data_IF_695535123994
#
_entry.id   IF_695535123994
#
_cell.length_a   1.000
_cell.length_b   1.000
_cell.length_c   1.000
_cell.angle_alpha   90.00
_cell.angle_beta   90.00
_cell.angle_gamma   90.00
#
_symmetry.space_group_name_H-M   'P 1'
#
loop_
_entity.id
_entity.type
_entity.pdbx_description
1 polymer ?
#
# COMPACT_ATOMS: atom_id res chain seq x y z
N UNK A 1 36.99 -9.91 -25.99
CA UNK A 1 37.11 -10.50 -24.59
C UNK A 1 35.61 -9.93 -24.03
N UNK A 2 34.75 -10.52 -24.66
CA UNK A 2 33.24 -9.86 -23.90
C UNK A 2 33.31 -10.58 -22.15
N UNK A 3 34.27 -10.17 -21.39
CA UNK A 3 33.68 -11.03 -20.30
C UNK A 3 32.14 -11.11 -19.66
N UNK A 4 32.40 -12.51 -19.06
CA UNK A 4 30.89 -13.18 -18.70
C UNK A 4 30.53 -12.21 -17.83
N UNK A 5 31.08 -11.42 -17.17
CA UNK A 5 30.08 -10.53 -16.45
C UNK A 5 29.03 -9.44 -16.97
N UNK A 6 29.84 -9.05 -18.08
CA UNK A 6 29.14 -8.11 -18.35
C UNK A 6 27.33 -8.48 -19.20
N UNK A 7 27.33 -9.89 -18.93
CA UNK A 7 25.51 -10.19 -19.53
C UNK A 7 24.96 -10.42 -17.68
N UNK A 8 25.70 -11.07 -16.86
CA UNK A 8 25.32 -10.88 -15.30
C UNK A 8 24.45 -9.46 -15.22
N UNK A 9 25.37 -8.79 -14.82
CA UNK A 9 24.97 -7.11 -14.40
C UNK A 9 23.60 -6.48 -15.44
N UNK A 10 23.89 -6.94 -16.60
CA UNK A 10 22.58 -6.55 -17.59
C UNK A 10 21.77 -7.15 -17.06
N UNK A 11 21.04 -8.80 -16.69
CA UNK A 11 20.22 -9.05 -16.41
C UNK A 11 19.48 -8.30 -14.84
N UNK A 12 20.86 -8.47 -13.69
CA UNK A 12 19.93 -7.57 -12.61
C UNK A 12 19.89 -6.00 -13.00
N UNK A 13 20.43 -5.15 -13.76
CA UNK A 13 19.79 -3.81 -14.32
C UNK A 13 18.34 -4.43 -14.81
N UNK A 14 17.99 -5.43 -15.87
CA UNK A 14 17.04 -5.40 -16.58
C UNK A 14 15.79 -5.63 -14.97
N UNK A 15 16.38 -6.41 -14.33
CA UNK A 15 15.47 -7.04 -12.71
C UNK A 15 15.41 -5.81 -12.18
N UNK A 16 16.12 -5.27 -11.85
CA UNK A 16 15.23 -3.93 -11.14
C UNK A 16 14.59 -2.77 -11.90
N UNK A 17 14.59 -2.69 -12.98
CA UNK A 17 13.68 -1.57 -13.39
C UNK A 17 12.56 -2.37 -13.88
N UNK A 18 12.51 -4.29 -14.22
CA UNK A 18 11.41 -4.57 -14.40
C UNK A 18 10.26 -4.39 -12.98
N UNK A 19 11.37 -4.94 -12.00
CA UNK A 19 10.20 -4.35 -11.09
C UNK A 19 10.10 -2.92 -10.16
N UNK A 20 10.53 -1.87 -10.91
CA UNK A 20 9.54 -0.72 -10.81
C UNK A 20 8.67 -0.74 -12.15
N UNK A 21 8.42 -0.77 -13.05
CA UNK A 21 7.42 -1.26 -14.10
C UNK A 21 6.63 -2.04 -13.05
N UNK A 22 6.76 -3.05 -12.56
CA UNK A 22 6.03 -3.84 -11.84
C UNK A 22 4.85 -3.40 -10.54
N UNK A 23 5.89 -2.29 -10.27
CA UNK A 23 5.02 -1.57 -8.92
C UNK A 23 4.07 -1.05 -9.44
N UNK A 24 4.40 -0.59 -10.71
CA UNK A 24 3.79 0.77 -11.36
C UNK A 24 2.43 0.05 -11.73
N UNK A 25 1.78 -1.07 -11.83
CA UNK A 25 1.07 -1.70 -12.76
C UNK A 25 0.15 -1.09 -11.67
N UNK A 26 -1.08 -1.33 -12.66
CA UNK A 26 -2.33 -0.87 -12.37
C UNK A 26 -3.31 -1.01 -11.30
N UNK A 27 -3.01 -2.32 -11.01
CA UNK A 27 -3.49 -3.53 -9.55
C UNK A 27 -2.54 -3.04 -8.18
N UNK A 28 -1.37 -2.61 -8.08
CA UNK A 28 -0.55 -1.83 -7.34
C UNK A 28 -0.92 -0.89 -7.30
N UNK A 29 -0.97 0.41 -8.00
CA UNK A 29 -0.88 1.68 -8.23
C UNK A 29 -2.61 1.74 -7.32
N UNK A 30 -3.34 1.50 -7.92
CA UNK A 30 -5.18 1.42 -7.16
C UNK A 30 -5.29 0.87 -5.96
N UNK A 31 -4.70 -0.10 -5.59
CA UNK A 31 -4.53 -0.82 -4.46
C UNK A 31 -3.95 -0.07 -3.07
N UNK A 32 -2.43 0.14 -3.35
CA UNK A 32 -1.78 1.31 -2.50
C UNK A 32 -2.14 2.84 -2.32
N UNK A 33 -2.59 3.45 -3.55
CA UNK A 33 -3.15 4.98 -3.90
C UNK A 33 -4.15 5.05 -2.55
N UNK A 34 -5.16 4.11 -2.58
CA UNK A 34 -6.51 4.52 -1.91
C UNK A 34 -6.57 4.55 -0.29
N UNK A 35 -5.19 3.64 -0.24
CA UNK A 35 -4.69 4.01 1.20
C UNK A 35 -3.92 4.69 1.63
N UNK A 36 -2.99 4.69 0.82
CA UNK A 36 -1.68 6.13 1.13
C UNK A 36 -2.43 7.57 1.27
N UNK A 37 -3.28 7.84 0.25
CA UNK A 37 -3.84 9.23 0.33
C UNK A 37 -4.67 9.66 1.31
N UNK A 38 -4.68 8.40 2.14
CA UNK A 38 -5.33 9.05 3.93
C UNK A 38 -4.50 9.21 4.84
N UNK A 39 -3.23 8.94 4.31
CA UNK A 39 -1.88 9.31 5.20
C UNK A 39 -1.26 10.54 5.04
N UNK A 40 -1.47 11.22 6.23
CA UNK A 40 -0.99 12.36 6.25
C UNK A 40 0.93 13.20 6.41
N UNK A 41 1.74 11.84 6.36
CA UNK A 41 2.89 12.30 6.58
C UNK A 41 3.64 11.44 5.84
N UNK A 42 4.61 12.05 5.11
CA UNK A 42 5.93 11.14 4.12
C UNK A 42 6.72 10.03 5.07
N UNK A 43 6.69 10.18 6.09
CA UNK A 43 7.49 9.16 6.50
C UNK A 43 6.28 7.66 7.19
N UNK A 44 5.07 8.51 7.08
CA UNK A 44 3.95 7.26 7.05
C UNK A 44 4.36 5.90 5.96
N UNK A 45 3.51 7.43 4.82
CA UNK A 45 3.77 6.69 3.71
C UNK A 45 5.00 5.62 3.36
N UNK A 46 6.18 5.68 3.68
CA UNK A 46 7.26 5.52 3.40
C UNK A 46 7.64 4.36 4.34
N UNK A 47 7.07 4.17 5.19
CA UNK A 47 6.72 2.62 6.14
C UNK A 47 5.44 1.99 5.70
N UNK A 48 4.98 2.32 5.27
CA UNK A 48 3.54 1.99 4.67
C UNK A 48 4.34 0.85 3.18
N UNK A 49 5.13 1.62 2.04
CA UNK A 49 5.46 1.04 1.26
C UNK A 49 6.29 0.12 1.78
N UNK A 50 7.46 0.04 2.74
CA UNK A 50 8.05 -0.29 3.08
C UNK A 50 7.45 -2.58 3.38
N UNK A 51 6.42 -1.95 4.29
CA UNK A 51 6.05 -3.41 5.14
C UNK A 51 5.09 -3.89 3.45
N UNK A 52 4.38 -3.13 2.52
CA UNK A 52 3.47 -3.74 1.63
C UNK A 52 4.58 -4.64 0.86
N UNK A 53 5.90 -4.08 0.25
CA UNK A 53 6.95 -4.80 -0.15
C UNK A 53 7.84 -6.01 0.07
N UNK A 54 7.41 -6.01 1.38
CA UNK A 54 8.22 -7.28 2.13
C UNK A 54 7.15 -8.30 2.07
N UNK A 55 6.07 -7.81 2.45
CA UNK A 55 5.12 -8.96 1.85
C UNK A 55 4.61 -9.52 0.73
N UNK A 56 4.89 -8.46 -0.46
CA UNK A 56 5.17 -8.74 -1.89
C UNK A 56 6.59 -9.78 -1.78
N UNK A 57 7.41 -9.13 -1.82
CA UNK A 57 8.57 -10.22 -1.89
C UNK A 57 8.98 -11.46 -0.78
N UNK A 58 8.52 -11.26 -0.06
CA UNK A 58 7.98 -12.75 0.96
C UNK A 58 7.39 -13.84 -0.13
N UNK A 59 6.28 -13.40 -0.72
CA UNK A 59 5.34 -14.40 -1.13
C UNK A 59 6.15 -14.81 -2.63
N UNK A 60 6.12 -13.74 -3.38
CA UNK A 60 7.16 -13.88 -4.93
C UNK A 60 8.31 -14.73 -4.55
N UNK A 61 9.26 -14.55 -3.57
CA UNK A 61 10.04 -15.45 -3.29
C UNK A 61 9.72 -16.95 -2.96
N UNK A 62 8.99 -17.32 -2.18
CA UNK A 62 8.21 -18.68 -2.54
C UNK A 62 7.72 -18.95 -3.39
N UNK A 63 7.01 -18.08 -4.16
CA UNK A 63 6.74 -18.80 -5.07
C UNK A 63 7.67 -18.97 -6.84
N UNK A 64 8.81 -18.07 -7.01
CA UNK A 64 9.47 -18.22 -7.63
C UNK A 64 10.46 -19.67 -7.19
N UNK A 65 10.92 -19.89 -5.76
CA UNK A 65 11.32 -21.03 -5.78
C UNK A 65 10.53 -22.18 -6.05
N UNK A 66 9.25 -22.48 -5.49
CA UNK A 66 8.61 -23.23 -6.28
C UNK A 66 8.22 -23.56 -7.56
N UNK A 67 8.56 -22.62 -8.46
CA UNK A 67 8.37 -23.00 -9.83
C UNK A 67 9.98 -23.52 -9.98
N UNK A 68 10.55 -22.96 -9.56
CA UNK A 68 12.21 -23.49 -10.03
C UNK A 68 12.45 -24.52 -9.37
N UNK A 69 11.62 -25.18 -8.20
CA UNK A 69 12.06 -26.35 -8.24
C UNK A 69 11.17 -27.61 -8.86
N UNK A 70 9.47 -27.38 -9.06
CA UNK A 70 8.49 -27.93 -9.69
C UNK A 70 9.10 -28.37 -11.39
N UNK A 71 9.64 -26.83 -11.86
CA UNK A 71 9.51 -27.16 -13.37
C UNK A 71 8.45 -27.46 -14.27
N UNK A 72 7.47 -27.45 -13.93
CA UNK A 72 6.12 -28.25 -14.69
C UNK A 72 5.11 -27.10 -14.93
N UNK A 73 4.49 -27.16 -16.01
CA UNK A 73 3.55 -26.57 -16.58
C UNK A 73 2.18 -26.48 -15.56
N UNK A 74 1.77 -27.10 -15.14
CA UNK A 74 1.00 -27.15 -14.16
C UNK A 74 0.83 -26.01 -13.01
N UNK A 75 1.95 -25.68 -12.88
CA UNK A 75 1.78 -24.45 -11.45
C UNK A 75 1.45 -22.91 -12.25
N UNK A 76 1.93 -22.72 -13.68
CA UNK A 76 0.57 -21.79 -14.41
C UNK A 76 -0.66 -21.60 -13.79
N UNK A 77 -1.24 -22.72 -14.36
CA UNK A 77 -2.14 -23.14 -14.11
C UNK A 77 -3.95 -22.73 -12.65
N UNK A 78 -2.39 -22.77 -11.80
CA UNK A 78 -2.76 -22.70 -10.97
C UNK A 78 -2.38 -21.29 -10.07
N UNK A 79 -1.20 -21.14 -10.72
CA UNK A 79 -0.94 -19.76 -10.28
C UNK A 79 -2.09 -18.52 -11.02
N UNK A 80 -2.40 -18.52 -12.21
CA UNK A 80 -3.49 -17.94 -12.74
C UNK A 80 -5.19 -17.48 -12.24
N UNK A 81 -5.52 -18.21 -11.43
CA UNK A 81 -6.18 -18.13 -10.38
C UNK A 81 -6.18 -17.69 -9.35
N UNK A 82 -4.90 -17.13 -8.95
CA UNK A 82 -4.66 -15.86 -8.17
C UNK A 82 -5.21 -14.46 -8.29
N UNK A 83 -4.98 -14.34 -9.84
CA UNK A 83 -5.64 -13.05 -10.36
C UNK A 83 -6.98 -13.16 -9.84
N UNK A 84 -8.21 -13.95 -9.61
CA UNK A 84 -9.46 -13.78 -9.21
C UNK A 84 -9.29 -12.92 -7.77
N UNK A 85 -8.03 -13.63 -7.01
CA UNK A 85 -8.51 -13.28 -5.69
C UNK A 85 -7.90 -11.34 -5.58
N UNK A 86 -6.81 -10.87 -6.50
CA UNK A 86 -6.96 -9.52 -6.78
C UNK A 86 -8.07 -9.03 -7.28
N UNK A 87 -8.75 -9.45 -8.25
CA UNK A 87 -9.66 -9.18 -8.44
C UNK A 87 -10.60 -8.57 -7.96
N UNK A 88 -11.23 -9.69 -6.91
CA UNK A 88 -12.31 -9.45 -5.57
C UNK A 88 -11.25 -8.23 -4.95
N UNK A 89 -10.30 -8.55 -4.43
CA UNK A 89 -9.48 -7.71 -3.41
C UNK A 89 -9.62 -6.25 -3.94
N UNK A 90 -9.55 -5.86 -5.00
CA UNK A 90 -9.75 -4.82 -5.89
C UNK A 90 -11.01 -3.60 -5.66
N UNK A 91 -12.12 -5.13 -6.02
CA UNK A 91 -13.52 -4.15 -6.08
C UNK A 91 -13.88 -4.12 -4.39
N UNK A 92 -13.45 -5.09 -3.43
CA UNK A 92 -13.64 -4.88 -2.28
C UNK A 92 -13.26 -3.39 -1.62
N UNK A 93 -11.70 -3.09 -2.23
CA UNK A 93 -11.26 -1.81 -1.54
C UNK A 93 -11.51 -0.51 -2.00
N UNK A 94 -11.79 -0.84 -3.20
CA UNK A 94 -12.61 -0.03 -4.20
C UNK A 94 -14.22 0.69 -3.26
N UNK A 95 -15.03 -0.50 -3.34
CA UNK A 95 -16.27 -0.79 -2.64
C UNK A 95 -16.55 0.26 -1.02
N UNK A 96 -15.68 0.01 -0.41
CA UNK A 96 -15.06 0.30 0.95
C UNK A 96 -14.99 1.52 0.88
N UNK A 97 -14.29 2.12 0.35
CA UNK A 97 -13.75 3.77 -0.53
C UNK A 97 -14.53 4.41 -1.09
N UNK A 98 -15.36 4.05 -1.32
CA UNK A 98 -16.74 4.90 -2.07
C UNK A 98 -17.84 4.60 -1.36
N UNK A 99 -18.23 3.60 -0.35
CA UNK A 99 -18.92 3.95 0.95
C UNK A 99 -18.43 4.75 1.84
N UNK A 100 -17.20 4.38 2.03
CA UNK A 100 -16.84 5.68 3.38
C UNK A 100 -17.19 7.31 2.53
N UNK A 101 -16.69 7.43 1.60
CA UNK A 101 -16.83 8.75 0.99
C UNK A 101 -18.25 9.38 0.44
N UNK A 102 -19.03 8.48 0.49
CA UNK A 102 -20.63 8.34 0.16
C UNK A 102 -21.12 8.33 1.54
N UNK A 103 -20.66 7.44 1.92
CA UNK A 103 -22.29 6.77 2.90
C UNK A 103 -22.19 7.57 4.62
N UNK A 104 -21.40 8.96 4.45
CA UNK A 104 -21.19 9.86 6.01
C UNK A 104 -21.45 9.11 6.91
N UNK A 105 -20.27 8.38 7.59
CA UNK A 105 -19.93 7.20 8.45
C UNK A 105 -19.47 8.27 10.06
N UNK A 106 -20.16 9.61 10.24
CA UNK A 106 -19.66 11.09 11.17
C UNK A 106 -18.34 11.26 10.74
N UNK A 107 -18.53 12.32 10.13
CA UNK A 107 -18.31 13.52 10.55
C UNK A 107 -17.11 13.61 11.75
N UNK A 108 -16.88 13.01 12.31
CA UNK A 108 -15.85 12.71 13.81
C UNK A 108 -15.12 14.29 13.38
N UNK A 109 -14.86 15.65 13.38
CA UNK A 109 -14.55 16.85 13.35
C UNK A 109 -13.34 16.64 14.36
N UNK A 110 -12.39 15.92 13.92
CA UNK A 110 -10.79 16.04 14.67
C UNK A 110 -10.99 17.68 15.04
N UNK A 111 -11.94 17.87 16.28
CA UNK A 111 -12.02 19.04 16.53
C UNK A 111 -9.94 19.59 17.58
N UNK A 112 -9.27 20.00 16.70
CA UNK A 112 -7.57 20.08 17.82
C UNK A 112 -8.45 20.68 19.04
N UNK A 113 -8.71 19.68 20.24
CA UNK A 113 -8.54 20.64 21.37
C UNK A 113 -7.63 21.44 21.70
N UNK A 114 -8.56 22.42 21.29
CA UNK A 114 -7.60 23.90 21.32
C UNK A 114 -6.70 23.72 22.75
N UNK A 115 -5.14 23.64 22.69
CA UNK A 115 -4.54 25.04 23.51
C UNK A 115 -5.85 25.64 24.45
N UNK A 116 -6.03 25.13 25.45
CA UNK A 116 -6.60 26.20 26.15
C UNK A 116 -5.33 27.59 26.77
N UNK A 117 -5.06 28.75 25.67
CA UNK A 117 -4.26 29.69 25.23
C UNK A 117 -4.82 30.45 26.25
N UNK A 118 -5.33 30.39 27.61
CA UNK A 118 -5.92 31.31 28.33
C UNK A 118 -4.84 32.54 28.45
N UNK A 119 -5.47 33.64 27.76
CA UNK A 119 -5.31 35.01 27.48
C UNK A 119 -6.34 35.56 26.93
N UNK A 120 -7.14 35.61 27.90
CA UNK A 120 -8.01 36.77 27.81
C UNK A 120 -7.22 37.58 28.82
N UNK A 121 -6.70 38.21 28.32
CA UNK A 121 -6.54 39.96 29.33
C UNK A 121 -7.13 41.06 29.10
N UNK A 122 -7.62 41.75 29.55
CA UNK A 122 -8.88 43.07 29.52
C UNK A 122 -9.96 43.20 29.14
N UNK A 123 -10.77 42.85 30.22
CA UNK A 123 -11.58 43.85 30.53
C UNK A 123 -13.44 43.83 31.12
N UNK A 124 -13.61 44.71 31.98
CA UNK A 124 -15.10 45.00 32.65
C UNK A 124 -15.33 43.97 33.92
N UNK A 125 -15.21 44.52 34.73
CA UNK A 125 -16.13 45.12 36.12
C UNK A 125 -17.32 43.77 36.64
N UNK A 126 -17.45 42.92 37.42
CA UNK A 126 -18.63 43.45 38.31
C UNK A 126 -19.02 42.23 39.40
N UNK A 127 -18.20 42.40 41.02
CA UNK A 127 -19.03 41.93 42.05
C UNK A 127 -19.20 40.95 42.07
N UNK A 128 -19.24 39.50 42.57
CA UNK A 128 -20.19 38.88 44.27
C UNK A 128 -19.23 37.60 44.68
N UNK A 129 -18.41 38.09 45.61
CA UNK A 129 -18.62 37.58 46.66
C UNK A 129 -17.73 35.60 46.60
N UNK A 130 -17.39 35.22 47.67
CA UNK A 130 -16.44 34.15 47.91
C UNK A 130 -16.67 32.85 48.97
N UNK A 131 -15.88 31.97 49.64
CA UNK A 131 -15.35 30.57 48.94
C UNK A 131 -15.75 29.86 49.93
N UNK A 132 -15.15 28.69 49.25
CA UNK A 132 -14.88 27.43 50.14
C UNK A 132 -14.09 26.47 49.26
N UNK A 133 -12.84 25.68 50.64
CA UNK A 133 -11.76 24.96 49.98
C UNK A 133 -12.88 23.59 49.90
N UNK A 134 -11.97 22.41 48.93
CA UNK A 134 -11.32 21.28 49.23
C UNK A 134 -10.27 20.90 48.49
N UNK A 135 -8.99 20.99 48.51
CA UNK A 135 -8.06 20.21 48.15
C UNK A 135 -8.54 18.80 48.66
N UNK A 136 -8.16 17.98 47.79
CA UNK A 136 -7.55 16.32 47.61
C UNK A 136 -7.96 15.71 46.39
N UNK A 137 -6.85 15.84 45.65
CA UNK A 137 -5.51 14.92 44.97
C UNK A 137 -5.89 13.66 45.11
N UNK A 138 -6.34 13.23 43.84
CA UNK A 138 -6.31 12.00 43.45
C UNK A 138 -6.35 11.68 41.74
N UNK A 139 -5.82 12.76 41.21
CA UNK A 139 -5.80 12.82 39.68
C UNK A 139 -4.40 11.64 39.19
N UNK A 140 -4.78 10.79 38.99
CA UNK A 140 -4.26 9.69 38.07
C UNK A 140 -4.47 9.86 36.99
N UNK A 141 -3.11 10.40 36.48
CA UNK A 141 -2.97 10.44 34.97
C UNK A 141 -3.45 9.26 34.43
N UNK A 142 -4.55 8.85 33.68
CA UNK A 142 -4.76 7.80 32.85
C UNK A 142 -3.65 7.97 31.81
N UNK A 143 -2.64 7.66 31.34
CA UNK A 143 -1.58 7.42 30.90
C UNK A 143 -2.45 6.52 29.34
N UNK A 144 -2.91 7.86 28.25
CA UNK A 144 -3.60 7.21 27.50
C UNK A 144 -2.44 6.66 26.68
N UNK A 145 -2.72 5.09 26.60
CA UNK A 145 -2.05 4.42 25.92
C UNK A 145 -2.22 4.75 24.22
N UNK A 146 -0.99 5.86 23.60
CA UNK A 146 -1.38 6.16 22.37
C UNK A 146 -2.30 5.47 21.32
N UNK A 147 -3.28 6.26 21.13
CA UNK A 147 -4.13 6.13 20.42
C UNK A 147 -3.75 5.79 18.71
N UNK A 148 -2.46 6.46 18.64
CA UNK A 148 -2.09 6.51 17.62
C UNK A 148 -0.97 5.07 17.00
N UNK A 149 -1.09 4.64 18.00
CA UNK A 149 -0.64 2.89 18.00
C UNK A 149 -1.18 1.97 17.45
N UNK A 150 -2.71 1.43 17.82
CA UNK A 150 -3.17 0.79 17.47
C UNK A 150 -3.46 1.08 16.12
N UNK A 151 -4.03 2.31 15.63
CA UNK A 151 -4.46 2.88 14.42
C UNK A 151 -3.70 2.29 13.28
N UNK A 152 -2.16 2.89 13.60
CA UNK A 152 -0.86 2.00 12.61
C UNK A 152 -0.44 1.06 12.69
N UNK A 153 -0.34 0.10 13.22
CA UNK A 153 -0.80 -1.53 13.89
C UNK A 153 -2.10 -2.47 12.74
N UNK A 154 -3.29 -1.60 12.42
CA UNK A 154 -4.33 -2.39 11.67
C UNK A 154 -3.74 -1.57 10.11
N UNK A 155 -3.53 -0.15 10.10
CA UNK A 155 -2.69 -0.12 8.58
C UNK A 155 -2.02 -0.93 7.87
N UNK A 156 -1.24 -0.74 8.97
CA UNK A 156 0.59 -1.92 8.37
C UNK A 156 -0.09 -3.67 8.23
N UNK A 157 -0.88 -4.22 8.65
CA UNK A 157 -1.21 -4.93 8.62
C UNK A 157 -1.91 -5.64 7.53
N UNK A 158 -2.88 -4.41 7.42
CA UNK A 158 -4.00 -4.69 6.12
C UNK A 158 -2.82 -4.31 4.66
N UNK A 159 -2.35 -3.47 5.00
CA UNK A 159 -1.09 -3.01 3.57
C UNK A 159 -0.26 -4.39 3.53
N UNK A 160 0.49 -5.09 4.85
CA UNK A 160 1.29 -6.68 4.52
C UNK A 160 0.44 -7.38 3.64
N UNK A 161 -0.77 -7.98 4.09
CA UNK A 161 -1.68 -8.56 3.69
C UNK A 161 -2.23 -8.31 2.18
N UNK A 162 -2.36 -6.97 1.56
CA UNK A 162 -2.47 -6.78 0.63
C UNK A 162 -0.98 -6.83 -0.90
N UNK A 163 -0.23 -6.76 0.14
CA UNK A 163 1.19 -7.09 -0.28
C UNK A 163 1.31 -8.76 -0.60
N UNK A 164 0.94 -9.01 0.44
CA UNK A 164 1.22 -11.32 0.54
C UNK A 164 0.44 -11.16 -1.19
N UNK A 165 -1.66 -10.58 -0.81
CA UNK A 165 -2.25 -11.41 -1.59
C UNK A 165 -1.55 -10.54 -2.93
N UNK A 166 -0.88 -9.83 -3.34
CA UNK A 166 -0.08 -9.05 -5.26
C UNK A 166 0.61 -9.89 -5.40
N UNK A 167 1.84 -10.32 -4.76
CA UNK A 167 2.77 -11.08 -4.02
C UNK A 167 2.34 -12.38 -4.81
N UNK A 168 1.73 -13.32 -4.69
CA UNK A 168 0.47 -14.19 -5.36
C UNK A 168 0.33 -14.44 -6.19
N UNK A 169 0.07 -13.26 -7.04
CA UNK A 169 -0.97 -12.77 -7.70
C UNK A 169 0.11 -12.59 -9.23
N UNK A 170 1.53 -11.92 -9.01
CA UNK A 170 2.24 -11.39 -9.94
C UNK A 170 3.13 -12.38 -10.91
N UNK A 171 2.32 -13.23 -11.04
CA UNK A 171 2.69 -14.71 -12.07
C UNK A 171 3.43 -13.96 -13.22
N UNK A 172 3.04 -13.07 -14.22
CA UNK A 172 3.60 -12.66 -15.39
C UNK A 172 5.12 -12.02 -15.50
N UNK A 173 5.39 -11.13 -14.71
CA UNK A 173 6.47 -10.72 -14.81
C UNK A 173 7.58 -11.08 -13.97
N UNK A 174 7.10 -12.08 -12.66
CA UNK A 174 7.90 -13.75 -11.98
C UNK A 174 8.35 -14.54 -13.37
N UNK A 175 7.12 -14.97 -13.85
CA UNK A 175 8.08 -15.62 -15.23
C UNK A 175 8.91 -14.59 -15.94
N UNK A 176 8.95 -13.48 -16.33
CA UNK A 176 9.84 -12.71 -17.35
C UNK A 176 11.31 -12.81 -16.44
N UNK A 177 10.76 -12.63 -15.35
CA UNK A 177 12.84 -12.56 -14.77
C UNK A 177 12.79 -13.84 -14.44
N UNK A 178 11.69 -14.87 -14.05
CA UNK A 178 12.59 -16.08 -14.23
C UNK A 178 13.31 -17.08 -15.69
N UNK A 179 12.17 -16.51 -16.67
CA UNK A 179 13.11 -16.45 -18.15
C UNK A 179 14.19 -15.82 -18.36
N UNK A 180 14.55 -14.41 -18.11
CA UNK A 180 15.45 -13.77 -18.15
C UNK A 180 16.95 -14.19 -17.25
N UNK A 181 16.54 -14.92 -16.12
CA UNK A 181 17.15 -15.72 -15.38
C UNK A 181 17.87 -17.19 -15.48
N UNK A 182 16.96 -17.95 -16.03
CA UNK A 182 16.68 -19.43 -16.43
C UNK A 182 18.00 -19.76 -17.36
N UNK A 183 18.07 -18.66 -18.37
CA UNK A 183 19.59 -19.12 -18.90
C UNK A 183 20.95 -19.43 -18.00
N UNK A 184 20.66 -19.54 -16.94
CA UNK A 184 21.62 -19.72 -15.72
C UNK A 184 20.79 -20.70 -14.91
N UNK A 185 21.37 -21.43 -14.86
CA UNK A 185 21.05 -22.91 -14.09
C UNK A 185 21.52 -23.08 -12.44
N UNK A 186 22.03 -21.74 -11.85
CA UNK A 186 22.30 -21.24 -10.48
C UNK A 186 21.18 -20.55 -9.65
N UNK A 187 20.83 -21.21 -8.30
CA UNK A 187 19.78 -20.71 -7.41
C UNK A 187 20.35 -19.32 -6.92
N UNK A 188 21.29 -18.98 -6.77
CA UNK A 188 22.12 -17.91 -5.71
C UNK A 188 21.82 -16.70 -6.79
N UNK A 189 21.99 -16.53 -8.30
CA UNK A 189 21.57 -15.72 -9.30
C UNK A 189 20.49 -15.07 -9.15
N UNK A 190 19.16 -16.41 -9.35
CA UNK A 190 17.92 -16.38 -9.14
C UNK A 190 17.61 -15.36 -7.94
N UNK A 191 17.79 -15.78 -7.05
CA UNK A 191 17.42 -15.35 -5.16
C UNK A 191 18.06 -14.23 -5.40
N UNK A 192 19.24 -13.74 -6.07
CA UNK A 192 19.44 -12.20 -6.15
C UNK A 192 18.76 -11.44 -7.25
N UNK A 193 18.17 -12.04 -8.31
CA UNK A 193 18.03 -11.28 -8.55
C UNK A 193 16.49 -10.95 -8.52
N UNK A 194 15.96 -12.40 -7.45
CA UNK A 194 14.18 -11.36 -6.44
C UNK A 194 15.09 -10.26 -5.99
N UNK A 195 15.82 -10.23 -5.18
CA UNK A 195 16.47 -9.17 -4.73
C UNK A 195 16.28 -7.77 -4.73
N UNK A 196 16.91 -8.04 -6.13
CA UNK A 196 16.93 -6.70 -7.10
C UNK A 196 15.87 -5.98 -7.68
N UNK A 197 14.94 -7.22 -8.20
CA UNK A 197 13.48 -6.97 -8.14
C UNK A 197 12.94 -6.07 -7.18
N UNK A 198 12.78 -6.80 -5.95
CA UNK A 198 12.44 -6.68 -5.02
C UNK A 198 12.77 -4.58 -4.59
N UNK A 199 14.11 -4.73 -4.95
CA UNK A 199 14.85 -3.00 -4.49
C UNK A 199 14.16 -1.94 -5.74
N UNK A 200 13.47 -2.86 -7.35
CA UNK A 200 12.98 -2.05 -7.73
C UNK A 200 11.46 -1.25 -7.67
N UNK A 201 10.75 -2.89 -7.20
CA UNK A 201 8.99 -2.63 -6.99
C UNK A 201 9.43 -1.64 -5.39
N UNK A 202 9.96 -1.75 -4.75
CA UNK A 202 10.44 -0.66 -3.44
C UNK A 202 10.06 0.77 -3.71
N UNK A 203 11.33 0.97 -4.88
CA UNK A 203 11.89 2.00 -5.32
C UNK A 203 10.30 2.76 -6.14
N UNK A 204 9.96 2.08 -6.85
CA UNK A 204 8.77 2.40 -7.90
C UNK A 204 7.48 2.84 -6.68
N UNK A 205 7.18 2.38 -5.62
CA UNK A 205 6.13 2.26 -5.06
C UNK A 205 6.66 3.54 -3.80
N UNK A 206 8.09 3.59 -3.78
CA UNK A 206 8.27 5.25 -3.07
C UNK A 206 8.09 6.24 -3.84
N UNK A 207 8.24 6.19 -5.34
CA UNK A 207 8.30 7.24 -6.03
C UNK A 207 6.80 7.26 -5.91
N UNK A 208 6.38 6.61 -6.46
CA UNK A 208 4.68 6.55 -5.84
C UNK A 208 4.32 6.99 -4.92
N UNK A 209 4.56 6.83 -4.05
CA UNK A 209 4.31 7.61 -2.90
C UNK A 209 4.09 8.74 -2.63
N UNK A 210 5.49 9.19 -3.25
CA UNK A 210 6.26 10.82 -3.13
C UNK A 210 5.28 11.53 -4.00
N UNK A 211 4.94 11.13 -4.97
CA UNK A 211 3.81 11.56 -6.18
C UNK A 211 2.53 11.87 -5.60
N UNK A 212 1.76 11.27 -4.85
CA UNK A 212 0.73 11.21 -4.24
C UNK A 212 0.90 12.32 -2.65
N UNK A 213 2.05 12.16 -2.42
CA UNK A 213 2.20 13.04 -1.27
C UNK A 213 2.92 14.54 -1.01
N UNK A 214 2.69 14.88 -2.94
CA UNK A 214 3.16 16.07 -3.04
C UNK A 214 2.26 17.29 -1.57
N UNK A 215 3.36 17.60 -0.71
CA UNK A 215 2.98 19.18 0.34
C UNK A 215 2.15 19.89 -0.51
N UNK A 216 2.31 20.11 -2.13
CA UNK A 216 1.44 21.29 -2.92
C UNK A 216 0.01 20.32 -3.23
N UNK A 217 -0.17 19.08 -2.80
CA UNK A 217 -1.89 18.79 -2.69
C UNK A 217 -2.41 19.11 -1.96
N UNK A 218 -1.67 19.43 -0.44
CA UNK A 218 -2.37 19.31 0.72
C UNK A 218 -3.08 20.68 0.96
N UNK A 219 -2.65 21.74 0.24
CA UNK A 219 -2.94 22.82 0.48
C UNK A 219 -4.26 23.22 -0.04
N UNK A 220 -4.79 22.16 -1.13
CA UNK A 220 -6.21 21.98 -1.43
C UNK A 220 -6.99 21.04 -0.77
N UNK A 221 -8.00 22.05 -1.09
CA UNK A 221 -9.22 21.73 -0.30
C UNK A 221 -9.99 20.22 -0.14
N UNK A 222 -10.00 19.54 1.01
CA UNK A 222 -10.74 18.31 1.14
C UNK A 222 -11.61 18.03 -0.01
N UNK A 223 -12.05 18.72 -0.68
CA UNK A 223 -13.05 17.99 -1.86
C UNK A 223 -12.07 17.30 -3.21
N UNK A 224 -10.97 18.08 -3.36
CA UNK A 224 -10.31 17.59 -4.47
C UNK A 224 -9.16 16.30 -3.89
N UNK A 225 -8.97 15.39 -2.46
CA UNK A 225 -8.62 14.61 -1.85
C UNK A 225 -9.93 13.43 -2.27
N UNK A 226 -10.69 13.67 -2.02
CA UNK A 226 -12.07 13.37 -2.22
C UNK A 226 -12.26 12.95 -3.71
N UNK A 227 -12.14 13.83 -4.54
CA UNK A 227 -12.71 13.63 -6.07
C UNK A 227 -11.54 12.38 -5.91
N UNK A 228 -9.90 12.48 -5.77
CA UNK A 228 -8.77 11.55 -6.47
C UNK A 228 -9.38 10.21 -5.42
N UNK A 229 -9.61 10.13 -4.35
CA UNK A 229 -10.32 8.94 -3.57
C UNK A 229 -11.44 8.10 -4.26
N UNK A 230 -12.41 9.22 -4.79
CA UNK A 230 -13.31 8.38 -5.74
C UNK A 230 -13.58 8.12 -7.34
N UNK A 231 -12.53 8.83 -7.93
CA UNK A 231 -11.96 8.21 -8.84
C UNK A 231 -11.23 7.20 -8.55
N UNK A 232 -9.87 7.22 -8.15
CA UNK A 232 -9.15 6.29 -7.65
C UNK A 232 -9.80 4.44 -7.34
N UNK A 233 -11.02 4.70 -6.87
CA UNK A 233 -11.54 3.73 -5.83
C UNK A 233 -12.59 3.09 -7.06
N UNK A 234 -13.24 3.89 -7.78
CA UNK A 234 -14.02 3.58 -9.16
C UNK A 234 -12.80 2.81 -10.22
N UNK A 235 -11.76 3.63 -10.31
CA UNK A 235 -10.82 2.74 -11.29
C UNK A 235 -10.83 1.24 -10.89
N UNK A 236 -10.45 1.22 -9.64
CA UNK A 236 -9.83 -0.22 -8.98
C UNK A 236 -11.14 -1.00 -8.86
N UNK A 237 -12.30 -0.30 -9.08
CA UNK A 237 -13.36 -1.61 -9.00
C UNK A 237 -13.54 -1.82 -10.56
N UNK A 238 -13.63 -1.06 -11.71
CA UNK A 238 -13.74 -1.51 -13.05
C UNK A 238 -12.44 -2.02 -13.83
N UNK A 239 -11.39 -1.55 -12.99
CA UNK A 239 -10.30 -2.84 -13.27
C UNK A 239 -10.54 -4.31 -13.01
N UNK A 240 -10.63 -4.15 -11.11
CA UNK A 240 -11.10 -5.43 -10.70
C UNK A 240 -12.26 -6.62 -11.71
N UNK A 241 -13.37 -5.73 -12.18
CA UNK A 241 -14.56 -6.54 -12.86
C UNK A 241 -14.19 -6.59 -14.44
N UNK A 242 -12.93 -5.76 -14.74
CA UNK A 242 -12.60 -6.35 -16.04
C UNK A 242 -11.43 -7.50 -15.77
N UNK A 243 -10.92 -7.85 -14.65
CA UNK A 243 -10.06 -8.88 -14.79
C UNK A 243 -10.96 -10.58 -14.41
N UNK A 244 -11.95 -9.93 -13.82
CA UNK A 244 -13.46 -11.18 -13.74
C UNK A 244 -13.73 -11.83 -15.11
N UNK A 245 -13.60 -10.84 -16.18
CA UNK A 245 -14.60 -11.08 -17.20
C UNK A 245 -13.55 -11.14 -18.32
N UNK A 246 -12.09 -12.26 -17.83
CA UNK A 246 -11.27 -11.83 -19.10
C UNK A 246 -10.48 -11.14 -19.26
N UNK A 247 -10.12 -10.29 -18.57
CA UNK A 247 -9.33 -9.43 -18.79
C UNK A 247 -7.90 -9.88 -19.42
N UNK A 248 -6.95 -10.57 -18.07
CA UNK A 248 -6.00 -10.99 -19.50
C UNK A 248 -5.78 -12.57 -19.19
N UNK A 249 -6.62 -13.25 -18.13
CA UNK A 249 -6.13 -14.35 -17.81
C UNK A 249 -6.97 -15.79 -17.39
N UNK A 250 -7.82 -15.51 -17.63
CA UNK A 250 -9.26 -16.26 -17.38
C UNK A 250 -10.98 -16.10 -17.76
N UNK A 251 -11.36 -16.79 -19.00
CA UNK A 251 -12.73 -16.21 -19.14
C UNK A 251 -13.39 -17.20 -18.35
N UNK A 252 -14.55 -16.98 -17.52
CA UNK A 252 -15.21 -17.27 -16.49
C UNK A 252 -16.75 -17.37 -17.56
N UNK A 253 -16.60 -16.53 -18.89
CA UNK A 253 -18.04 -16.35 -19.34
C UNK A 253 -17.42 -16.80 -21.32
N UNK A 254 -17.15 -17.91 -21.84
CA UNK A 254 -16.64 -17.54 -23.00
C UNK A 254 -18.65 -17.70 -24.02
N UNK A 255 -18.40 -15.85 -24.01
CA UNK A 255 -19.17 -15.50 -25.05
C UNK A 255 -19.25 -15.77 -26.64
#
# INVERSE_FOLDING_TARGET
>A
MISIETPIIGIFIVAFFLGIKHSLDVDHVMAVSSILIRSPKFSRTFKLSIIWALGHTFTTGIVTILIFLIKELFIENILSNFEIIVALMLISIGSFTLMWEFGGFTRREYKPKGLITANKIGSMNSSHLTPKEHLDKDYNPIKSKSSNFSWIKKDSNAIATVGIIQGLASNDELFLLIVFTLGINDLFIILFGIIVFSLGVMTGMILWSSLLNLPGLKSKKERIIKYLNVIIASLAIVYGVYCLFGGEGLNLIPL
#
